data_IF_870018192663
#
_entry.id   IF_870018192663
#
_cell.length_a   1.000
_cell.length_b   1.000
_cell.length_c   1.000
_cell.angle_alpha   90.00
_cell.angle_beta   90.00
_cell.angle_gamma   90.00
#
_symmetry.space_group_name_H-M   'P 1'
#
loop_
_entity.id
_entity.type
_entity.pdbx_description
1 polymer ?
#
# COMPACT_ATOMS: atom_id res chain seq x y z
N UNK A 1 -53.75 40.58 66.84
CA UNK A 1 -53.80 41.02 64.96
C UNK A 1 -52.37 41.43 64.51
N UNK A 2 -51.73 40.60 63.35
CA UNK A 2 -50.84 40.59 62.30
C UNK A 2 -49.15 40.30 62.90
N UNK A 3 -48.60 39.38 62.01
CA UNK A 3 -48.97 38.50 60.82
C UNK A 3 -47.91 37.56 60.79
N UNK A 4 -48.87 36.50 60.43
CA UNK A 4 -47.40 35.07 59.61
C UNK A 4 -46.92 35.88 58.40
N UNK A 5 -45.79 35.55 58.05
CA UNK A 5 -44.86 35.41 57.02
C UNK A 5 -44.96 34.29 56.37
N UNK A 6 -45.21 33.84 54.77
CA UNK A 6 -45.27 33.20 54.09
C UNK A 6 -44.28 31.74 53.95
N UNK A 7 -44.21 30.60 54.01
CA UNK A 7 -43.41 29.86 53.41
C UNK A 7 -43.29 29.59 52.35
N UNK A 8 -42.19 30.41 51.75
CA UNK A 8 -42.41 30.31 49.85
C UNK A 8 -41.98 28.93 49.57
N UNK A 9 -42.47 27.98 49.05
CA UNK A 9 -42.02 27.06 48.39
C UNK A 9 -40.97 26.39 47.36
N UNK A 10 -39.96 26.27 48.00
CA UNK A 10 -38.89 26.03 46.53
C UNK A 10 -39.04 25.77 45.23
N UNK A 11 -39.81 24.72 45.47
CA UNK A 11 -40.50 24.42 43.89
C UNK A 11 -41.63 25.46 43.21
N UNK A 12 -41.64 26.40 43.74
CA UNK A 12 -42.08 27.53 42.92
C UNK A 12 -41.03 28.45 42.04
N UNK A 13 -40.10 28.13 42.75
CA UNK A 13 -38.91 29.19 42.01
C UNK A 13 -38.39 28.58 41.03
N UNK A 14 -38.38 26.66 41.26
CA UNK A 14 -38.04 26.46 40.11
C UNK A 14 -38.62 26.35 38.56
N UNK A 15 -39.51 26.75 38.52
CA UNK A 15 -40.83 26.66 37.51
C UNK A 15 -40.73 27.92 36.61
N UNK A 16 -40.54 29.14 38.03
CA UNK A 16 -39.91 30.70 37.17
C UNK A 16 -38.92 30.65 36.33
N UNK A 17 -38.21 29.83 36.29
CA UNK A 17 -36.74 30.34 35.49
C UNK A 17 -36.21 29.16 34.93
N UNK A 18 -36.67 28.71 33.63
CA UNK A 18 -35.40 27.55 33.52
C UNK A 18 -34.22 27.12 33.22
N UNK A 19 -33.55 28.29 33.58
CA UNK A 19 -32.40 28.34 33.38
C UNK A 19 -31.83 27.70 34.59
N UNK A 20 -32.40 28.23 35.61
CA UNK A 20 -32.00 27.23 37.16
C UNK A 20 -32.38 25.93 36.97
N UNK A 21 -33.42 25.48 36.44
CA UNK A 21 -34.01 24.30 36.51
C UNK A 21 -32.94 23.46 35.84
N UNK A 22 -32.22 23.58 34.83
CA UNK A 22 -30.99 23.01 33.71
C UNK A 22 -30.34 23.10 34.36
N UNK A 23 -29.78 24.46 34.88
CA UNK A 23 -28.08 24.08 36.35
C UNK A 23 -28.68 22.89 37.13
N UNK A 24 -29.98 22.88 37.83
CA UNK A 24 -30.17 21.66 38.69
C UNK A 24 -29.84 20.03 37.80
N UNK A 25 -30.59 20.11 36.59
CA UNK A 25 -29.57 18.66 36.39
C UNK A 25 -28.64 18.67 36.14
N UNK A 26 -27.83 19.87 35.57
CA UNK A 26 -26.69 19.17 35.18
C UNK A 26 -25.88 18.93 36.07
N UNK A 27 -26.04 19.60 37.57
CA UNK A 27 -25.45 19.70 39.26
C UNK A 27 -25.83 17.86 39.15
N UNK A 28 -27.41 17.69 38.82
CA UNK A 28 -27.60 16.11 39.35
C UNK A 28 -26.78 15.23 38.77
N UNK A 29 -26.33 15.03 37.34
CA UNK A 29 -25.95 14.37 36.38
C UNK A 29 -24.19 14.30 36.56
N UNK A 30 -23.68 15.80 37.01
CA UNK A 30 -22.31 15.97 37.10
C UNK A 30 -22.01 14.99 38.57
N UNK A 31 -23.11 15.09 39.43
CA UNK A 31 -22.96 14.21 40.72
C UNK A 31 -23.32 12.81 40.64
N UNK A 32 -23.59 12.70 39.40
CA UNK A 32 -23.54 10.68 39.44
C UNK A 32 -22.74 10.33 38.80
N UNK A 33 -21.93 10.94 37.74
CA UNK A 33 -21.02 10.94 37.00
C UNK A 33 -19.66 10.63 38.11
N UNK A 34 -19.39 11.56 39.23
CA UNK A 34 -18.37 11.24 39.97
C UNK A 34 -19.07 10.11 41.10
N UNK A 35 -19.85 9.78 41.24
CA UNK A 35 -20.28 8.84 42.08
C UNK A 35 -19.85 7.61 41.13
N UNK A 36 -20.36 7.36 40.15
CA UNK A 36 -20.04 5.86 38.94
C UNK A 36 -18.11 6.35 38.93
N UNK A 37 -17.91 7.15 39.21
CA UNK A 37 -16.09 7.44 38.59
C UNK A 37 -15.54 6.81 40.34
N UNK A 38 -15.92 7.16 41.42
CA UNK A 38 -15.75 6.89 42.57
C UNK A 38 -15.62 5.48 42.67
N UNK A 39 -16.74 4.63 41.79
CA UNK A 39 -16.54 3.50 42.17
C UNK A 39 -16.45 1.97 41.43
N UNK A 40 -16.05 3.19 40.28
CA UNK A 40 -14.80 2.33 39.18
C UNK A 40 -13.75 2.32 39.88
N UNK A 41 -13.05 3.89 40.42
CA UNK A 41 -12.07 3.37 41.07
C UNK A 41 -11.62 2.73 42.06
N UNK A 42 -12.90 2.40 42.70
CA UNK A 42 -12.58 1.54 44.41
C UNK A 42 -13.32 0.21 43.74
N UNK A 43 -13.36 -0.31 42.57
CA UNK A 43 -13.32 -1.62 41.64
C UNK A 43 -12.02 -1.80 41.40
N UNK A 44 -11.26 -0.72 41.09
CA UNK A 44 -9.87 -0.45 40.51
C UNK A 44 -9.09 -1.51 41.57
N UNK A 45 -8.99 -1.49 42.56
CA UNK A 45 -8.66 -1.40 43.70
C UNK A 45 -8.01 -2.71 44.35
N UNK A 46 -9.43 -3.47 44.45
CA UNK A 46 -9.15 -5.00 44.76
C UNK A 46 -8.72 -5.96 44.02
N UNK A 47 -8.02 -5.85 43.02
CA UNK A 47 -6.83 -6.13 42.31
C UNK A 47 -5.88 -7.12 42.89
N UNK A 48 -5.60 -8.24 44.06
CA UNK A 48 -4.31 -9.09 44.04
C UNK A 48 -2.85 -8.07 44.41
N UNK A 49 -2.69 -7.80 45.99
CA UNK A 49 -1.30 -7.98 46.56
C UNK A 49 -0.29 -8.71 45.57
N UNK A 50 1.12 -7.60 45.31
CA UNK A 50 2.36 -9.05 45.47
C UNK A 50 3.19 -7.71 45.41
N UNK A 51 4.13 -7.63 46.41
CA UNK A 51 5.17 -7.13 47.14
C UNK A 51 5.94 -5.82 46.25
N UNK A 52 5.59 -4.70 46.74
CA UNK A 52 6.63 -4.09 46.17
C UNK A 52 7.99 -4.15 47.10
N UNK A 53 9.31 -3.90 46.15
CA UNK A 53 10.88 -3.63 46.09
C UNK A 53 10.88 -2.37 45.53
N UNK A 54 10.77 -1.17 46.01
CA UNK A 54 11.71 0.24 45.80
C UNK A 54 12.56 -0.05 44.63
N UNK A 55 12.73 0.71 43.24
CA UNK A 55 13.96 0.56 42.49
C UNK A 55 14.62 1.48 42.68
N UNK A 56 15.97 0.53 42.79
CA UNK A 56 17.54 0.96 42.99
C UNK A 56 18.10 1.10 41.62
N UNK A 57 18.23 2.26 41.46
CA UNK A 57 18.99 1.96 39.92
C UNK A 57 20.28 1.40 39.70
N UNK A 58 20.57 0.31 39.00
CA UNK A 58 21.90 -0.03 38.95
C UNK A 58 22.10 -0.57 37.44
N UNK A 59 23.16 0.04 37.18
CA UNK A 59 24.23 -0.47 35.72
C UNK A 59 24.05 -1.73 35.55
N UNK A 60 24.58 -1.54 33.96
CA UNK A 60 24.96 -2.88 32.92
C UNK A 60 25.60 -3.98 33.65
N UNK A 61 25.67 -5.30 33.49
CA UNK A 61 26.48 -6.15 33.94
C UNK A 61 25.85 -7.34 33.25
N UNK A 62 26.58 -8.00 32.25
CA UNK A 62 26.56 -9.16 31.23
C UNK A 62 26.16 -10.72 32.04
N UNK A 63 25.21 -11.21 31.26
CA UNK A 63 25.16 -12.56 32.26
C UNK A 63 24.00 -13.19 30.72
N UNK A 64 24.55 -13.35 30.01
CA UNK A 64 23.58 -14.20 28.76
C UNK A 64 22.46 -15.88 29.59
N UNK A 65 21.71 -15.62 28.86
CA UNK A 65 20.60 -16.74 28.50
C UNK A 65 19.80 -16.46 27.43
N UNK A 66 19.63 -17.11 26.31
CA UNK A 66 19.14 -17.47 24.73
C UNK A 66 17.47 -16.39 24.69
N UNK A 67 17.53 -15.56 23.98
CA UNK A 67 16.09 -14.65 23.23
C UNK A 67 16.51 -16.12 21.85
N UNK A 68 16.23 -16.91 22.00
CA UNK A 68 15.71 -17.97 20.91
C UNK A 68 14.19 -18.25 21.21
N UNK A 69 13.31 -17.64 20.41
CA UNK A 69 12.14 -18.00 20.07
C UNK A 69 10.79 -16.92 21.28
N UNK A 70 10.47 -15.67 20.76
CA UNK A 70 9.69 -15.20 20.90
C UNK A 70 9.07 -13.71 19.75
N UNK A 71 9.55 -13.89 18.41
CA UNK A 71 9.49 -12.86 17.24
C UNK A 71 8.32 -13.31 16.47
N UNK A 72 7.77 -14.06 16.72
CA UNK A 72 7.03 -15.21 15.69
C UNK A 72 5.35 -14.57 16.25
N UNK A 73 4.98 -13.67 16.18
CA UNK A 73 3.71 -12.92 16.25
C UNK A 73 3.61 -11.35 16.83
N UNK A 74 4.12 -10.80 16.78
CA UNK A 74 4.38 -9.60 17.36
C UNK A 74 3.64 -8.75 15.78
N UNK A 75 2.53 -8.12 16.30
CA UNK A 75 1.71 -7.11 15.56
C UNK A 75 2.60 -5.94 15.63
N UNK A 76 2.60 -5.23 14.47
CA UNK A 76 3.12 -3.98 13.90
C UNK A 76 2.46 -3.06 14.28
N UNK A 77 1.92 -2.66 15.62
CA UNK A 77 1.41 -1.16 15.69
C UNK A 77 2.13 -0.24 15.35
N UNK A 78 1.05 0.06 13.87
CA UNK A 78 1.55 1.27 13.47
C UNK A 78 0.75 2.78 13.77
N UNK A 79 0.74 3.38 15.04
CA UNK A 79 0.20 4.39 15.26
C UNK A 79 -0.63 5.47 14.11
N UNK A 80 -1.80 5.04 14.06
CA UNK A 80 -2.74 6.12 13.01
C UNK A 80 -3.54 6.95 14.38
N UNK A 81 -3.24 7.87 15.05
CA UNK A 81 -3.96 8.82 15.78
C UNK A 81 -5.26 8.63 16.84
N UNK A 82 -4.74 7.89 18.11
CA UNK A 82 -5.38 7.42 19.03
C UNK A 82 -7.30 6.87 18.79
N UNK A 83 -7.39 6.38 17.90
CA UNK A 83 -8.51 5.71 17.87
C UNK A 83 -8.55 4.39 16.46
N UNK A 84 -6.97 4.15 15.29
CA UNK A 84 -7.43 2.95 14.71
C UNK A 84 -6.03 2.53 14.96
N UNK A 85 -5.67 1.40 15.47
CA UNK A 85 -4.58 0.48 15.46
C UNK A 85 -4.99 -0.39 14.31
N UNK A 86 -3.98 0.24 13.26
CA UNK A 86 -4.36 -1.14 12.22
C UNK A 86 -2.83 -2.49 12.63
N UNK A 87 -3.41 -3.73 13.01
CA UNK A 87 -2.54 -4.52 13.36
C UNK A 87 -2.04 -5.30 11.76
N UNK A 88 -1.09 -5.03 11.07
CA UNK A 88 -0.11 -5.72 10.36
C UNK A 88 1.24 -6.92 10.88
N UNK A 89 -0.32 -8.15 10.57
CA UNK A 89 0.90 -9.29 10.23
C UNK A 89 1.68 -9.30 9.46
N UNK A 90 3.00 -8.90 9.89
CA UNK A 90 4.41 -9.28 8.80
C UNK A 90 4.48 -10.22 8.31
N UNK A 91 4.72 -10.34 7.30
CA UNK A 91 5.10 -12.15 6.49
C UNK A 91 6.88 -11.60 6.50
N UNK A 92 7.02 -12.57 7.59
CA UNK A 92 8.30 -13.01 7.80
C UNK A 92 9.19 -14.02 6.98
N UNK A 93 10.46 -13.71 6.58
CA UNK A 93 11.00 -14.50 5.85
C UNK A 93 11.42 -15.42 6.33
N UNK A 94 11.75 -16.64 5.92
CA UNK A 94 11.68 -18.02 6.28
C UNK A 94 13.15 -18.68 5.70
N UNK A 95 13.05 -18.92 4.28
CA UNK A 95 14.39 -19.31 3.67
C UNK A 95 15.24 -18.27 2.26
N UNK A 96 16.31 -18.17 2.42
CA UNK A 96 16.89 -17.51 1.40
C UNK A 96 17.77 -18.11 0.30
N UNK A 97 17.76 -18.96 -0.63
CA UNK A 97 18.16 -18.97 -1.51
C UNK A 97 18.57 -18.49 -2.25
N UNK A 98 20.75 -18.77 -3.02
CA UNK A 98 21.17 -18.14 -3.52
C UNK A 98 22.02 -19.29 -4.14
N UNK A 99 22.31 -18.84 -5.45
CA UNK A 99 23.51 -19.99 -6.36
C UNK A 99 22.86 -21.42 -6.26
N UNK A 100 21.86 -21.94 -5.58
CA UNK A 100 21.29 -23.34 -5.58
C UNK A 100 21.56 -23.95 -4.44
N UNK A 101 22.05 -22.93 -2.81
CA UNK A 101 21.96 -23.23 -2.01
C UNK A 101 20.94 -22.44 -1.07
N UNK A 102 20.35 -23.14 -0.36
CA UNK A 102 18.98 -23.00 0.52
C UNK A 102 19.60 -22.75 2.06
N UNK A 103 19.35 -21.42 2.46
CA UNK A 103 19.92 -20.96 3.97
C UNK A 103 18.56 -20.63 4.71
N UNK A 104 18.36 -20.89 6.34
CA UNK A 104 17.07 -20.59 6.70
C UNK A 104 17.73 -19.25 7.33
N UNK A 105 16.28 -18.41 7.43
CA UNK A 105 16.23 -17.05 8.02
C UNK A 105 15.58 -16.88 9.15
N UNK A 106 16.46 -16.31 9.91
CA UNK A 106 16.24 -16.29 11.27
C UNK A 106 15.59 -14.42 11.35
N UNK A 107 14.30 -13.72 12.43
CA UNK A 107 13.91 -13.06 12.64
C UNK A 107 14.90 -12.18 13.57
N UNK A 108 15.06 -11.13 13.43
CA UNK A 108 16.30 -10.00 14.22
C UNK A 108 15.92 -8.73 14.03
N UNK A 109 15.43 -8.09 15.71
CA UNK A 109 15.67 -6.56 15.85
C UNK A 109 16.86 -6.03 16.27
N UNK A 110 16.76 -4.98 15.47
CA UNK A 110 18.32 -4.24 15.54
C UNK A 110 18.26 -4.16 17.26
N UNK A 111 19.63 -3.48 17.75
CA UNK A 111 19.26 -2.94 19.36
C UNK A 111 19.41 -1.72 19.09
N UNK A 112 19.09 -0.94 20.11
CA UNK A 112 18.88 0.41 20.44
C UNK A 112 20.06 1.15 19.91
N UNK A 113 21.35 0.82 19.81
CA UNK A 113 22.32 1.60 19.87
C UNK A 113 22.97 1.58 18.26
N UNK A 114 22.39 0.66 17.08
CA UNK A 114 21.80 1.32 16.15
C UNK A 114 23.09 0.01 15.34
N UNK A 115 23.68 -0.94 15.91
CA UNK A 115 24.78 -1.24 15.32
C UNK A 115 24.21 -2.85 15.12
N UNK A 116 24.40 -3.24 13.96
CA UNK A 116 23.78 -4.36 13.35
C UNK A 116 25.19 -5.47 12.90
N UNK A 117 25.74 -6.28 14.72
CA UNK A 117 26.71 -7.21 14.59
C UNK A 117 26.38 -8.25 15.09
N UNK A 118 25.26 -9.12 14.58
CA UNK A 118 24.60 -9.86 15.48
C UNK A 118 25.28 -11.79 15.67
N UNK A 119 25.10 -11.97 16.45
CA UNK A 119 25.64 -13.71 16.57
C UNK A 119 24.95 -14.34 15.75
N UNK A 120 25.30 -14.67 14.57
CA UNK A 120 24.82 -15.73 13.38
C UNK A 120 25.29 -16.84 13.55
N UNK A 121 24.68 -17.85 13.80
CA UNK A 121 24.98 -19.30 13.68
C UNK A 121 25.49 -19.50 12.50
N UNK A 122 26.46 -20.61 12.05
CA UNK A 122 27.03 -20.54 10.63
C UNK A 122 26.45 -21.27 9.72
N UNK A 123 24.72 -21.61 10.29
CA UNK A 123 24.29 -22.28 9.29
C UNK A 123 22.83 -21.55 9.03
N UNK A 124 23.32 -20.36 9.64
CA UNK A 124 21.51 -19.33 9.03
C UNK A 124 21.99 -17.80 8.93
N UNK A 125 21.09 -17.09 8.58
CA UNK A 125 20.91 -16.25 7.95
C UNK A 125 20.00 -15.16 9.18
N UNK A 126 20.43 -14.04 9.02
CA UNK A 126 19.43 -13.13 9.88
C UNK A 126 18.65 -12.09 9.04
N UNK A 127 17.30 -11.58 9.42
CA UNK A 127 16.81 -10.73 8.54
C UNK A 127 16.02 -9.95 9.68
N UNK A 128 16.80 -8.71 9.13
CA UNK A 128 16.18 -7.30 10.27
C UNK A 128 14.43 -7.38 10.03
N UNK A 129 14.29 -7.31 11.20
CA UNK A 129 12.19 -7.05 11.36
C UNK A 129 12.14 -5.39 11.45
N UNK A 130 11.34 -5.63 10.12
CA UNK A 130 10.34 -4.70 9.22
C UNK A 130 11.68 -4.52 8.25
N UNK A 131 12.20 -4.84 7.82
CA UNK A 131 12.63 -4.30 6.53
C UNK A 131 11.69 -5.21 5.49
N UNK A 132 10.91 -4.38 4.79
CA UNK A 132 9.74 -5.05 3.96
C UNK A 132 9.95 -4.37 2.63
N UNK A 133 10.32 -3.21 2.57
CA UNK A 133 10.40 -3.11 0.91
C UNK A 133 11.99 -3.09 0.49
N UNK A 134 13.09 -3.09 1.33
CA UNK A 134 14.26 -3.37 0.99
C UNK A 134 14.93 -4.91 2.21
N UNK A 135 14.52 -6.09 1.73
CA UNK A 135 14.81 -7.13 2.55
C UNK A 135 16.60 -7.16 3.26
N UNK A 136 16.78 -7.05 4.59
CA UNK A 136 18.02 -6.71 4.71
C UNK A 136 18.50 -7.90 5.31
N UNK A 137 19.44 -8.81 5.00
CA UNK A 137 19.46 -10.15 5.46
C UNK A 137 20.99 -10.49 5.48
N UNK A 138 21.24 -10.64 6.91
CA UNK A 138 22.57 -10.89 7.59
C UNK A 138 22.80 -12.56 7.17
N UNK A 139 24.28 -12.53 7.14
CA UNK A 139 25.03 -13.90 6.16
C UNK A 139 26.53 -13.98 7.45
N UNK A 140 26.16 -14.73 8.17
CA UNK A 140 28.03 -15.54 8.83
C UNK A 140 29.03 -15.32 7.97
N UNK A 141 30.02 -14.40 8.19
CA UNK A 141 31.33 -14.36 7.18
C UNK A 141 32.27 -15.68 7.52
N UNK A 142 31.46 -16.58 7.15
CA UNK A 142 31.98 -18.01 6.91
C UNK A 142 32.60 -17.89 5.00
N UNK A 143 34.26 -18.80 5.08
CA UNK A 143 34.37 -18.96 3.76
C UNK A 143 33.59 -19.34 2.86
N UNK A 144 32.67 -20.06 2.87
CA UNK A 144 31.64 -20.68 1.93
C UNK A 144 30.86 -19.18 1.47
N UNK A 145 30.23 -18.50 2.64
CA UNK A 145 29.05 -17.36 2.09
C UNK A 145 29.90 -16.09 1.75
N UNK A 146 31.08 -15.91 1.54
CA UNK A 146 31.84 -14.81 1.38
C UNK A 146 32.41 -15.47 -0.19
N UNK A 147 32.50 -16.42 -0.20
CA UNK A 147 32.92 -17.23 -2.05
C UNK A 147 31.75 -16.75 -2.48
N UNK A 148 30.02 -17.64 -2.07
CA UNK A 148 28.81 -17.44 -2.62
C UNK A 148 28.56 -16.16 -2.96
N UNK A 149 28.94 -14.96 -2.15
CA UNK A 149 28.74 -13.62 -2.26
C UNK A 149 29.88 -12.99 -3.78
N UNK A 150 31.11 -13.39 -3.77
CA UNK A 150 32.03 -13.34 -4.55
C UNK A 150 31.48 -13.47 -5.24
N UNK A 151 31.18 -14.64 -5.79
CA UNK A 151 30.67 -15.60 -7.51
C UNK A 151 29.25 -15.15 -7.92
N UNK A 152 28.75 -14.08 -7.10
CA UNK A 152 27.38 -13.74 -8.09
C UNK A 152 27.80 -12.85 -9.07
N UNK A 153 27.03 -12.88 -10.23
CA UNK A 153 27.51 -11.87 -11.06
C UNK A 153 26.02 -11.24 -12.21
N UNK A 154 26.14 -10.91 -12.59
CA UNK A 154 24.44 -10.19 -13.70
C UNK A 154 23.99 -11.89 -13.94
N UNK A 155 22.90 -11.76 -13.73
CA UNK A 155 22.46 -12.58 -14.43
C UNK A 155 21.93 -13.56 -13.13
N UNK A 156 22.31 -14.02 -11.99
CA UNK A 156 22.33 -14.55 -10.96
C UNK A 156 21.09 -14.48 -10.00
N UNK A 157 20.02 -14.98 -9.75
CA UNK A 157 18.83 -14.96 -8.86
C UNK A 157 19.15 -15.33 -7.14
N UNK A 158 18.51 -14.74 -6.71
CA UNK A 158 18.35 -14.41 -5.16
C UNK A 158 16.66 -14.75 -5.04
N UNK A 159 16.37 -15.85 -4.26
CA UNK A 159 14.98 -16.04 -3.84
C UNK A 159 14.39 -16.05 -2.21
N UNK A 160 13.62 -15.31 -2.00
CA UNK A 160 13.46 -15.22 -0.62
C UNK A 160 11.74 -15.72 -0.51
N UNK A 161 12.24 -16.69 0.55
CA UNK A 161 10.49 -17.20 0.61
C UNK A 161 10.16 -16.86 2.23
N UNK A 162 8.86 -16.58 2.14
CA UNK A 162 8.12 -16.04 3.51
C UNK A 162 7.34 -17.23 4.27
N UNK A 163 6.83 -16.78 4.99
CA UNK A 163 6.07 -17.80 6.26
C UNK A 163 4.32 -17.79 5.29
N UNK A 164 3.88 -16.83 4.91
CA UNK A 164 2.90 -16.90 4.65
C UNK A 164 2.69 -17.28 2.80
N UNK A 165 3.91 -17.88 2.48
CA UNK A 165 3.84 -18.82 1.18
C UNK A 165 4.57 -18.03 0.27
N UNK A 166 5.02 -16.65 0.15
CA UNK A 166 5.15 -15.64 -0.69
C UNK A 166 6.72 -16.00 -1.01
N UNK A 167 7.25 -15.43 -2.27
CA UNK A 167 8.12 -16.14 -2.96
C UNK A 167 8.23 -14.87 -3.31
N UNK A 168 10.00 -14.05 -2.76
CA UNK A 168 10.37 -13.19 -3.43
C UNK A 168 11.48 -13.16 -4.42
N UNK A 169 11.35 -13.01 -5.60
CA UNK A 169 12.97 -13.04 -6.73
C UNK A 169 13.86 -11.38 -6.81
N UNK A 170 15.08 -11.96 -6.60
CA UNK A 170 15.41 -10.90 -6.79
C UNK A 170 17.00 -10.88 -7.76
N UNK A 171 17.28 -10.58 -8.82
CA UNK A 171 18.43 -10.41 -9.69
C UNK A 171 19.82 -9.71 -9.26
N UNK A 172 20.84 -10.30 -9.01
CA UNK A 172 21.79 -9.41 -9.08
C UNK A 172 22.05 -8.04 -9.63
N UNK A 173 22.43 -6.88 -8.38
CA UNK A 173 22.41 -5.72 -8.79
C UNK A 173 24.02 -5.13 -8.86
N UNK A 174 24.41 -5.65 -7.97
CA UNK A 174 25.54 -4.92 -7.05
C UNK A 174 26.38 -5.73 -6.43
N UNK A 175 27.30 -5.72 -5.91
CA UNK A 175 28.13 -5.77 -4.84
C UNK A 175 29.53 -4.55 -4.71
N UNK A 176 29.95 -4.62 -3.07
CA UNK A 176 30.57 -3.55 -2.62
C UNK A 176 30.81 -3.68 -1.38
N UNK A 177 32.29 -3.44 -0.90
CA UNK A 177 32.52 -3.22 0.59
C UNK A 177 32.42 -2.05 1.34
N UNK A 178 32.05 -2.04 2.25
CA UNK A 178 31.46 -0.98 2.68
C UNK A 178 31.86 -1.14 4.56
N UNK A 179 32.04 0.51 4.95
CA UNK A 179 31.94 0.43 6.18
C UNK A 179 31.11 -0.24 7.27
N UNK A 180 31.27 -0.82 7.92
CA UNK A 180 30.71 -1.77 9.54
C UNK A 180 29.08 -0.25 9.81
N UNK A 181 29.93 0.71 9.65
CA UNK A 181 29.04 1.97 10.34
C UNK A 181 28.56 2.77 9.35
N UNK A 182 27.93 2.23 8.35
CA UNK A 182 27.38 3.08 7.02
C UNK A 182 26.16 2.22 6.92
N UNK A 183 25.10 3.29 7.14
CA UNK A 183 23.34 2.90 7.81
C UNK A 183 23.06 2.80 6.15
N UNK A 184 23.56 3.20 5.04
CA UNK A 184 23.10 3.42 3.97
C UNK A 184 22.36 1.94 3.52
N UNK A 185 22.94 0.24 4.16
CA UNK A 185 22.47 -0.34 3.52
C UNK A 185 21.51 -0.94 4.07
N UNK A 186 20.43 0.05 5.16
CA UNK A 186 19.46 -0.25 6.01
C UNK A 186 18.37 0.83 4.90
N UNK A 187 18.69 1.30 4.23
CA UNK A 187 17.63 2.28 3.26
C UNK A 187 16.24 1.34 2.59
N UNK A 188 15.06 1.66 2.84
CA UNK A 188 14.30 0.84 2.47
C UNK A 188 13.15 1.92 1.52
N UNK A 189 13.92 2.56 0.92
CA UNK A 189 13.42 3.60 -0.61
C UNK A 189 12.89 2.91 -1.21
N UNK A 190 13.76 1.69 -2.04
CA UNK A 190 13.69 1.05 -3.00
C UNK A 190 13.31 -0.52 -2.70
N UNK A 191 12.81 -0.81 -3.86
CA UNK A 191 11.96 -2.68 -3.69
C UNK A 191 13.72 -3.21 -3.86
N UNK A 192 14.15 -4.13 -3.19
CA UNK A 192 14.68 -5.25 -3.27
C UNK A 192 15.56 -5.84 -2.17
N UNK A 193 16.67 -6.61 -2.20
CA UNK A 193 17.31 -7.43 -1.31
C UNK A 193 18.58 -6.73 -0.87
N UNK A 194 19.15 -7.03 0.43
CA UNK A 194 20.45 -6.49 0.71
C UNK A 194 20.98 -7.41 1.60
N UNK A 195 21.77 -8.08 1.15
CA UNK A 195 22.64 -9.54 1.76
C UNK A 195 23.75 -8.55 2.61
N UNK A 196 24.63 -9.21 3.76
CA UNK A 196 25.57 -8.08 4.53
C UNK A 196 26.24 -9.68 5.37
N UNK A 197 27.65 -9.33 5.07
CA UNK A 197 28.13 -10.40 5.53
C UNK A 197 28.66 -10.00 6.78
N UNK A 198 28.90 -10.62 7.70
CA UNK A 198 28.79 -10.70 9.10
C UNK A 198 29.54 -11.18 9.85
N UNK A 199 30.61 -10.44 11.06
CA UNK A 199 31.44 -10.80 11.56
C UNK A 199 32.72 -11.04 11.22
N UNK A 200 32.95 -9.96 10.02
CA UNK A 200 34.36 -9.82 10.23
C UNK A 200 35.80 -9.21 10.85
N UNK A 201 36.48 -9.89 10.77
CA UNK A 201 37.97 -8.83 11.35
C UNK A 201 37.84 -8.03 11.04
N UNK A 202 37.48 -7.25 9.76
CA UNK A 202 37.79 -5.62 9.35
C UNK A 202 36.92 -4.65 9.92
N UNK A 203 36.77 -3.41 9.87
CA UNK A 203 35.94 -2.18 9.52
C UNK A 203 35.05 -2.31 8.47
N UNK A 204 35.19 -3.11 7.65
CA UNK A 204 34.43 -3.10 6.61
C UNK A 204 33.62 -4.43 6.28
N UNK A 205 32.60 -4.13 5.41
CA UNK A 205 31.48 -5.66 5.25
C UNK A 205 31.43 -5.53 3.54
N UNK A 206 31.02 -6.61 3.46
CA UNK A 206 31.27 -7.24 1.86
C UNK A 206 29.31 -6.84 1.58
N UNK A 207 28.90 -6.32 1.04
CA UNK A 207 27.34 -5.96 0.40
C UNK A 207 26.94 -6.18 -0.83
N UNK A 208 25.94 -6.67 -0.88
CA UNK A 208 25.56 -7.51 -1.87
C UNK A 208 23.73 -6.91 -2.15
N UNK A 209 23.81 -6.02 -3.08
CA UNK A 209 22.21 -5.34 -3.89
C UNK A 209 21.67 -6.29 -4.52
N UNK A 210 20.49 -6.96 -4.68
CA UNK A 210 19.65 -7.47 -5.60
C UNK A 210 18.49 -6.74 -5.77
N UNK A 211 18.01 -6.16 -6.94
CA UNK A 211 16.94 -5.27 -7.18
C UNK A 211 15.81 -6.35 -7.50
N UNK A 212 14.67 -6.31 -6.79
CA UNK A 212 13.26 -6.89 -6.77
C UNK A 212 13.05 -7.06 -8.68
N UNK A 213 13.33 -9.02 -9.03
CA UNK A 213 12.45 -9.07 -10.23
C UNK A 213 11.29 -9.33 -9.68
N UNK A 214 10.60 -8.34 -10.32
CA UNK A 214 9.03 -8.65 -10.71
C UNK A 214 8.79 -10.26 -11.38
N UNK A 215 8.87 -11.14 -10.68
CA UNK A 215 8.14 -12.49 -11.58
C UNK A 215 7.40 -11.92 -12.66
N UNK A 216 7.99 -11.97 -13.63
CA UNK A 216 6.65 -12.24 -14.61
C UNK A 216 6.69 -14.02 -13.61
N UNK A 217 5.49 -14.09 -13.62
CA UNK A 217 5.16 -15.13 -13.37
C UNK A 217 5.16 -16.15 -14.49
N UNK A 218 5.99 -17.40 -14.21
CA UNK A 218 6.16 -18.16 -15.29
C UNK A 218 5.81 -17.50 -16.82
N UNK A 219 6.39 -17.42 -17.91
CA UNK A 219 5.22 -17.29 -19.01
C UNK A 219 5.02 -18.31 -19.55
N UNK A 220 3.76 -19.13 -18.84
CA UNK A 220 2.33 -19.17 -19.27
C UNK A 220 2.03 -18.20 -19.95
N UNK A 221 1.96 -18.38 -21.45
CA UNK A 221 1.35 -17.91 -22.51
C UNK A 221 0.10 -17.25 -22.11
N UNK A 222 -0.11 -16.12 -20.91
CA UNK A 222 -1.59 -15.89 -20.49
C UNK A 222 -1.82 -15.17 -21.33
N UNK A 223 -3.66 -15.26 -22.19
CA UNK A 223 -3.84 -14.66 -23.15
C UNK A 223 -3.61 -13.37 -23.19
N UNK A 224 -3.68 -12.41 -23.89
CA UNK A 224 -3.46 -11.15 -24.00
C UNK A 224 -5.41 -10.89 -24.80
N UNK A 225 -6.08 -10.36 -23.92
CA UNK A 225 -7.36 -9.72 -24.28
C UNK A 225 -7.19 -8.49 -24.55
N UNK A 226 -8.37 -8.03 -25.26
CA UNK A 226 -8.26 -6.16 -25.44
C UNK A 226 -9.84 -5.76 -24.75
N UNK A 227 -9.69 -4.87 -24.24
CA UNK A 227 -10.75 -3.77 -23.55
C UNK A 227 -11.78 -4.34 -24.24
N UNK A 228 -13.23 -4.69 -23.65
CA UNK A 228 -14.22 -5.18 -23.69
C UNK A 228 -14.58 -6.88 -24.26
N UNK A 229 -13.10 -7.64 -24.32
CA UNK A 229 -13.04 -9.07 -24.36
C UNK A 229 -12.89 -9.62 -23.21
N UNK A 230 -14.14 -10.42 -23.01
CA UNK A 230 -14.43 -11.42 -21.79
C UNK A 230 -12.99 -12.40 -21.94
N UNK A 231 -12.38 -12.78 -20.78
CA UNK A 231 -11.34 -13.72 -20.64
C UNK A 231 -11.73 -14.60 -19.66
N UNK A 232 -10.76 -15.77 -19.54
CA UNK A 232 -11.46 -16.88 -18.43
C UNK A 232 -9.92 -16.60 -17.58
N UNK A 233 -10.37 -16.98 -16.42
CA UNK A 233 -9.20 -16.76 -15.16
C UNK A 233 -10.07 -17.80 -14.37
N UNK A 234 -8.88 -19.00 -14.61
CA UNK A 234 -9.41 -20.39 -14.36
C UNK A 234 -10.94 -20.22 -14.03
N UNK A 235 -11.50 -20.78 -12.90
CA UNK A 235 -13.19 -20.43 -12.78
C UNK A 235 -13.96 -19.68 -12.42
N UNK A 236 -13.48 -18.50 -13.01
CA UNK A 236 -13.73 -16.92 -13.06
C UNK A 236 -13.43 -16.51 -14.82
N UNK A 237 -14.55 -15.31 -14.95
CA UNK A 237 -14.64 -14.69 -15.88
C UNK A 237 -14.36 -13.06 -15.30
N UNK A 238 -13.82 -12.34 -16.29
CA UNK A 238 -13.17 -11.09 -16.13
C UNK A 238 -13.70 -10.77 -17.63
N UNK A 239 -14.11 -9.41 -17.63
CA UNK A 239 -14.17 -8.46 -18.29
C UNK A 239 -13.94 -6.74 -18.10
N UNK A 240 -12.98 -6.43 -19.23
CA UNK A 240 -12.79 -4.99 -18.83
C UNK A 240 -13.35 -4.03 -19.60
N UNK A 241 -14.62 -3.27 -19.17
CA UNK A 241 -15.70 -2.35 -19.70
C UNK A 241 -15.02 -1.21 -20.65
N UNK A 242 -14.30 -0.58 -19.15
CA UNK A 242 -13.98 0.77 -19.82
C UNK A 242 -12.67 1.16 -18.84
N UNK A 243 -11.99 2.28 -19.19
CA UNK A 243 -10.93 3.15 -18.73
C UNK A 243 -10.89 4.54 -18.58
N UNK A 244 -10.50 5.34 -17.40
CA UNK A 244 -10.51 6.51 -17.56
C UNK A 244 -9.22 7.47 -17.08
N UNK A 245 -8.48 8.37 -17.83
CA UNK A 245 -7.50 8.83 -17.13
C UNK A 245 -8.01 10.50 -16.68
N UNK A 246 -7.78 10.50 -15.42
CA UNK A 246 -7.85 11.87 -14.63
C UNK A 246 -6.67 12.49 -13.95
N UNK A 247 -6.45 13.42 -14.55
CA UNK A 247 -5.18 14.19 -14.00
C UNK A 247 -6.19 15.40 -13.40
N UNK A 248 -5.44 16.11 -12.68
CA UNK A 248 -5.89 17.11 -11.99
C UNK A 248 -7.14 17.33 -11.07
N UNK A 249 -7.12 16.52 -10.02
CA UNK A 249 -7.88 16.72 -8.72
C UNK A 249 -7.46 16.63 -7.64
N UNK A 250 -7.83 17.61 -5.87
CA UNK A 250 -7.32 17.77 -5.44
C UNK A 250 -6.62 16.60 -4.23
N UNK A 251 -7.23 15.36 -4.76
CA UNK A 251 -6.89 13.87 -3.62
C UNK A 251 -5.51 13.09 -4.52
N UNK A 252 -5.34 13.68 -5.90
CA UNK A 252 -3.90 13.60 -6.83
C UNK A 252 -3.17 14.43 -6.24
N UNK A 253 -1.62 14.00 -6.30
CA UNK A 253 -0.55 14.24 -5.20
C UNK A 253 0.28 15.04 -6.99
N UNK A 254 0.67 16.14 -6.67
CA UNK A 254 1.26 16.95 -7.84
C UNK A 254 2.52 16.02 -9.13
N UNK A 255 2.23 15.92 -9.74
CA UNK A 255 3.00 14.90 -10.69
C UNK A 255 2.59 13.88 -11.29
N UNK A 256 1.44 13.72 -10.35
CA UNK A 256 0.54 12.58 -10.86
C UNK A 256 -0.79 12.41 -11.28
N UNK A 257 -1.19 10.91 -11.66
CA UNK A 257 -2.56 11.41 -12.13
C UNK A 257 -3.79 9.75 -11.88
N UNK A 258 -4.50 9.87 -11.66
CA UNK A 258 -5.48 8.39 -11.52
C UNK A 258 -6.27 7.91 -12.71
N UNK A 259 -5.56 6.58 -12.63
CA UNK A 259 -5.81 6.02 -13.97
C UNK A 259 -7.31 4.65 -13.58
N UNK A 260 -8.38 4.81 -14.12
CA UNK A 260 -9.65 4.26 -13.44
C UNK A 260 -9.85 2.84 -14.64
N UNK A 261 -9.98 1.69 -13.96
CA UNK A 261 -10.31 0.50 -14.85
C UNK A 261 -11.90 0.45 -14.62
N UNK A 262 -12.76 -0.13 -14.97
CA UNK A 262 -14.22 -0.29 -14.26
C UNK A 262 -14.21 -2.38 -15.22
N UNK A 263 -14.57 -2.82 -14.59
CA UNK A 263 -14.55 -4.12 -14.74
C UNK A 263 -15.73 -5.20 -14.65
N UNK A 264 -15.89 -6.23 -14.62
CA UNK A 264 -17.05 -6.84 -14.59
C UNK A 264 -16.38 -8.34 -14.17
N UNK A 265 -16.88 -8.97 -13.09
CA UNK A 265 -16.04 -10.09 -12.77
C UNK A 265 -17.29 -11.30 -12.45
N UNK A 266 -17.18 -12.80 -13.00
CA UNK A 266 -18.18 -13.85 -13.04
C UNK A 266 -17.80 -14.76 -12.55
N UNK A 267 -17.99 -15.33 -11.08
CA UNK A 267 -17.59 -16.41 -10.89
C UNK A 267 -18.32 -17.59 -11.37
N UNK A 268 -17.64 -18.48 -11.92
CA UNK A 268 -18.17 -19.70 -12.84
C UNK A 268 -18.15 -20.83 -11.87
N UNK A 269 -18.02 -21.46 -10.74
CA UNK A 269 -17.76 -22.01 -9.84
C UNK A 269 -19.12 -22.22 -9.27
N UNK A 270 -19.39 -23.51 -8.77
CA UNK A 270 -20.35 -23.81 -7.62
C UNK A 270 -20.35 -23.44 -5.86
N UNK A 271 -19.11 -23.16 -5.71
CA UNK A 271 -18.86 -22.55 -4.84
C UNK A 271 -18.44 -20.99 -4.45
N UNK A 272 -18.30 -20.43 -3.49
CA UNK A 272 -18.19 -18.68 -3.53
C UNK A 272 -17.01 -18.30 -3.05
N UNK A 273 -16.44 -17.59 -3.94
CA UNK A 273 -14.84 -17.54 -4.12
C UNK A 273 -14.57 -15.81 -3.45
N UNK A 274 -13.56 -16.37 -2.58
CA UNK A 274 -13.23 -14.66 -1.84
C UNK A 274 -12.34 -14.07 -3.13
N UNK A 275 -13.00 -12.57 -3.24
CA UNK A 275 -12.36 -12.16 -4.22
C UNK A 275 -10.93 -11.14 -3.51
N UNK A 276 -10.48 -11.25 -2.51
CA UNK A 276 -9.65 -10.83 -1.82
C UNK A 276 -8.02 -11.61 -2.57
N UNK A 277 -8.88 -13.07 -3.06
CA UNK A 277 -7.67 -13.59 -3.52
C UNK A 277 -7.39 -13.02 -4.93
N UNK A 278 -8.08 -12.00 -5.48
CA UNK A 278 -7.86 -11.52 -6.92
C UNK A 278 -6.86 -10.24 -6.81
N UNK A 279 -5.77 -10.51 -7.51
CA UNK A 279 -5.09 -9.36 -7.85
C UNK A 279 -4.96 -8.34 -9.04
N UNK A 280 -5.01 -7.24 -8.75
CA UNK A 280 -4.83 -6.18 -10.22
C UNK A 280 -3.89 -5.41 -9.77
N UNK A 281 -2.75 -5.23 -11.36
CA UNK A 281 -1.99 -4.39 -10.94
C UNK A 281 -1.62 -3.70 -12.70
N UNK A 282 -1.33 -2.67 -12.68
CA UNK A 282 -1.26 -1.76 -14.23
C UNK A 282 0.48 -1.91 -14.27
N UNK A 283 0.79 -2.30 -15.66
CA UNK A 283 1.72 -2.40 -15.95
C UNK A 283 2.40 -1.21 -17.46
N UNK A 284 2.95 -0.37 -17.64
CA UNK A 284 3.24 0.28 -18.53
C UNK A 284 4.16 -0.66 -19.60
N UNK A 285 4.77 0.19 -20.68
CA UNK A 285 5.25 -0.85 -21.78
C UNK A 285 7.01 -0.29 -21.24
N UNK A 286 7.48 -0.14 -20.18
CA UNK A 286 8.92 -0.37 -19.98
C UNK A 286 8.90 -1.37 -18.66
N UNK A 287 7.68 -1.80 -18.42
CA UNK A 287 7.55 -2.62 -17.12
C UNK A 287 7.45 -2.33 -15.87
N UNK A 288 6.96 -1.28 -15.48
CA UNK A 288 6.99 0.14 -14.42
C UNK A 288 5.42 -0.35 -13.39
N UNK A 289 5.41 -0.95 -12.80
CA UNK A 289 3.51 -1.28 -12.08
C UNK A 289 3.51 -0.41 -11.23
N UNK A 290 2.45 -0.15 -11.38
CA UNK A 290 1.25 0.50 -10.16
C UNK A 290 0.38 -0.76 -9.60
N UNK A 291 0.16 -0.36 -8.14
CA UNK A 291 -0.56 -0.92 -7.40
C UNK A 291 -2.29 -0.08 -7.43
N UNK A 292 -3.05 -1.15 -7.25
CA UNK A 292 -4.38 -0.44 -6.59
C UNK A 292 -3.83 0.56 -5.65
N UNK A 293 -4.42 1.88 -6.16
CA UNK A 293 -4.89 3.16 -5.26
C UNK A 293 -6.05 2.88 -4.54
N UNK A 294 -6.67 2.73 -2.95
CA UNK A 294 -7.84 2.99 -2.46
C UNK A 294 -8.37 3.94 -2.74
N UNK A 295 -7.83 5.37 -2.91
CA UNK A 295 -8.42 7.00 -2.89
C UNK A 295 -8.68 6.41 -4.50
N UNK A 296 -8.33 6.44 -5.38
CA UNK A 296 -8.58 6.68 -6.74
C UNK A 296 -9.60 5.62 -6.92
N UNK A 297 -9.58 4.36 -6.47
CA UNK A 297 -10.25 3.33 -6.35
C UNK A 297 -11.81 3.56 -6.01
N UNK A 298 -11.93 4.31 -5.24
CA UNK A 298 -13.22 5.18 -4.71
C UNK A 298 -13.95 6.21 -5.96
N UNK A 299 -13.10 6.70 -6.54
CA UNK A 299 -13.79 7.71 -7.93
C UNK A 299 -14.19 7.10 -9.28
N UNK A 300 -14.22 5.59 -9.14
CA UNK A 300 -14.79 4.94 -10.07
C UNK A 300 -16.13 4.41 -10.16
N UNK A 301 -16.48 4.30 -11.32
CA UNK A 301 -17.91 4.13 -11.45
C UNK A 301 -18.66 3.12 -10.94
N UNK A 302 -18.45 2.37 -10.27
CA UNK A 302 -18.41 0.97 -9.75
C UNK A 302 -17.94 0.93 -8.34
N UNK A 303 -18.50 0.23 -7.11
CA UNK A 303 -17.90 -0.26 -6.36
C UNK A 303 -16.69 -0.70 -5.97
N UNK A 304 -15.80 -0.73 -5.18
CA UNK A 304 -14.63 -1.73 -5.16
C UNK A 304 -15.11 -3.07 -4.78
N UNK A 305 -14.33 -4.03 -5.56
CA UNK A 305 -14.46 -5.74 -4.98
C UNK A 305 -13.89 -5.92 -3.87
N UNK A 306 -15.07 -6.53 -3.17
CA UNK A 306 -15.25 -6.71 -2.30
C UNK A 306 -15.70 -8.15 -1.52
N UNK A 307 -15.19 -9.11 -0.77
CA UNK A 307 -16.51 -9.77 -0.18
C UNK A 307 -15.88 -11.48 -0.94
N UNK A 308 -17.29 -12.20 -0.57
CA UNK A 308 -17.41 -13.69 -1.55
C UNK A 308 -17.96 -13.26 -2.94
N UNK A 309 -17.80 -13.67 -3.77
CA UNK A 309 -18.83 -13.40 -5.32
C UNK A 309 -19.08 -14.93 -5.35
N UNK A 310 -20.27 -15.28 -4.25
CA UNK A 310 -21.62 -16.33 -4.83
C UNK A 310 -21.12 -17.21 -5.98
N UNK A 311 -21.57 -18.71 -5.83
CA UNK A 311 -21.67 -19.50 -7.56
C UNK A 311 -22.09 -18.64 -8.60
N UNK A 312 -21.99 -18.15 -9.71
CA UNK A 312 -23.19 -17.59 -11.05
C UNK A 312 -22.84 -16.19 -10.70
N UNK A 313 -22.46 -15.68 -9.41
CA UNK A 313 -22.70 -14.14 -9.17
C UNK A 313 -21.89 -13.33 -10.37
N UNK A 314 -22.15 -12.33 -11.15
CA UNK A 314 -21.70 -11.27 -11.41
C UNK A 314 -21.82 -9.87 -10.72
N UNK A 315 -20.66 -9.31 -10.54
CA UNK A 315 -20.27 -8.65 -10.01
C UNK A 315 -19.46 -7.19 -10.93
N UNK A 316 -20.25 -6.41 -11.16
CA UNK A 316 -19.07 -4.61 -11.45
C UNK A 316 -18.48 -4.08 -10.22
N UNK A 317 -17.42 -4.02 -10.61
CA UNK A 317 -16.29 -3.00 -10.15
C UNK A 317 -15.16 -2.51 -10.56
N UNK A 318 -14.60 -1.24 -9.86
CA UNK A 318 -13.76 -0.30 -9.97
C UNK A 318 -12.52 -0.76 -9.55
N UNK A 319 -11.21 -0.34 -10.57
CA UNK A 319 -10.06 -0.76 -9.33
C UNK A 319 -9.48 0.77 -10.50
N UNK A 320 -8.70 1.77 -9.37
CA UNK A 320 -7.87 2.93 -9.42
C UNK A 320 -6.45 2.75 -9.41
N UNK A 321 -5.70 3.40 -10.04
CA UNK A 321 -4.25 3.30 -10.00
C UNK A 321 -3.60 4.63 -10.26
N UNK A 322 -2.32 5.20 -9.04
CA UNK A 322 -1.84 6.09 -9.13
C UNK A 322 -0.75 6.36 -10.26
N UNK A 323 -0.64 6.92 -11.61
CA UNK A 323 0.23 6.85 -12.49
C UNK A 323 1.44 8.24 -12.61
N UNK A 324 2.23 8.07 -12.99
CA UNK A 324 3.03 9.82 -13.58
C UNK A 324 1.95 10.43 -14.20
N UNK A 325 1.63 11.46 -14.55
CA UNK A 325 1.18 12.91 -15.42
C UNK A 325 2.03 12.37 -16.95
N UNK A 326 3.05 12.44 -16.60
CA UNK A 326 4.04 12.20 -18.15
C UNK A 326 4.09 10.84 -18.48
N UNK A 327 3.20 9.96 -18.15
CA UNK A 327 3.54 8.69 -18.68
C UNK A 327 3.37 8.26 -20.40
N UNK A 328 4.62 8.22 -21.25
CA UNK A 328 4.40 7.97 -22.18
C UNK A 328 4.56 6.41 -22.68
N UNK A 329 2.99 6.31 -23.03
CA UNK A 329 2.85 4.71 -23.25
C UNK A 329 1.48 5.17 -24.07
N UNK A 330 1.29 4.03 -25.47
CA UNK A 330 0.56 3.88 -26.06
C UNK A 330 -0.59 3.28 -25.36
N UNK A 331 0.07 2.21 -24.79
CA UNK A 331 -0.94 1.15 -24.05
C UNK A 331 -0.48 1.23 -23.10
N UNK A 332 -1.22 0.69 -21.84
CA UNK A 332 -0.66 -0.13 -20.33
C UNK A 332 -1.44 -1.28 -20.37
N UNK A 333 -1.07 -2.19 -19.76
CA UNK A 333 -1.17 -3.71 -19.73
C UNK A 333 -1.76 -3.82 -18.12
N UNK A 334 -2.85 -4.49 -17.83
CA UNK A 334 -3.92 -4.81 -16.84
C UNK A 334 -3.75 -6.42 -16.31
N UNK A 335 -2.52 -6.79 -15.27
CA UNK A 335 -2.19 -8.42 -15.04
C UNK A 335 -3.35 -8.21 -13.80
N UNK A 336 -3.83 -9.49 -14.54
CA UNK A 336 -5.00 -9.65 -13.62
C UNK A 336 -4.41 -11.40 -12.72
N UNK A 337 -4.51 -11.33 -11.63
CA UNK A 337 -4.13 -12.89 -10.92
C UNK A 337 -4.70 -13.61 -10.02
N UNK A 338 -4.75 -14.63 -9.69
CA UNK A 338 -5.33 -15.31 -8.69
C UNK A 338 -4.37 -15.86 -7.43
N UNK A 339 -4.35 -15.40 -6.51
CA UNK A 339 -3.47 -16.01 -5.35
C UNK A 339 -3.66 -16.91 -5.43
N UNK A 340 -4.38 -17.39 -4.92
CA UNK A 340 -5.02 -19.42 -4.49
C UNK A 340 -4.92 -20.70 -5.56
N UNK A 341 -5.15 -20.07 -6.94
CA UNK A 341 -4.67 -20.86 -7.55
C UNK A 341 -3.74 -20.41 -8.80
N UNK A 342 -3.18 -19.24 -8.71
CA UNK A 342 -1.61 -18.72 -9.90
C UNK A 342 -1.85 -18.91 -11.11
N UNK A 343 -3.43 -18.63 -11.36
CA UNK A 343 -3.81 -18.06 -12.46
C UNK A 343 -3.72 -16.85 -12.81
N UNK A 344 -3.28 -16.39 -14.56
CA UNK A 344 -3.17 -14.97 -14.78
C UNK A 344 -3.72 -14.62 -16.37
N UNK A 345 -4.41 -13.29 -16.60
CA UNK A 345 -5.06 -12.97 -17.44
C UNK A 345 -4.31 -11.39 -17.78
N UNK A 346 -3.81 -11.34 -18.85
CA UNK A 346 -3.19 -9.88 -19.59
C UNK A 346 -4.59 -9.05 -20.00
N UNK A 347 -4.85 -7.97 -20.10
CA UNK A 347 -5.74 -6.90 -20.55
C UNK A 347 -4.45 -5.60 -20.83
N UNK A 348 -4.94 -5.84 -22.72
CA UNK A 348 -4.41 -4.55 -22.96
C UNK A 348 -5.26 -3.29 -22.62
N UNK A 349 -4.97 -2.56 -22.56
CA UNK A 349 -5.99 -1.12 -22.05
C UNK A 349 -5.28 0.30 -22.60
N UNK A 350 -6.17 0.93 -23.64
CA UNK A 350 -5.63 1.96 -24.68
C UNK A 350 -5.24 2.69 -23.27
N UNK A 351 -4.14 3.55 -23.74
CA UNK A 351 -3.87 4.86 -22.98
C UNK A 351 -3.65 5.98 -23.45
N UNK A 352 -4.34 7.03 -23.33
CA UNK A 352 -4.53 8.58 -23.72
C UNK A 352 -4.28 9.66 -22.75
N UNK A 353 -3.22 9.19 -21.91
CA UNK A 353 -2.78 10.38 -21.00
C UNK A 353 -2.09 11.54 -21.07
N UNK A 354 -1.47 11.19 -21.93
CA UNK A 354 -0.53 11.82 -22.48
C UNK A 354 -0.70 12.77 -23.58
N UNK A 355 -2.10 13.37 -23.47
CA UNK A 355 -2.54 14.70 -23.71
C UNK A 355 -1.87 15.35 -24.55
N UNK A 356 -0.69 15.88 -23.82
CA UNK A 356 0.56 16.80 -24.20
C UNK A 356 1.44 16.79 -25.29
N UNK A 357 1.21 15.55 -26.06
CA UNK A 357 2.36 14.99 -27.38
C UNK A 357 1.60 15.56 -28.55
N UNK A 358 0.32 15.15 -28.80
CA UNK A 358 -0.75 15.24 -30.02
C UNK A 358 -1.17 17.47 -30.07
N UNK A 359 -1.70 17.54 -28.76
CA UNK A 359 -2.63 18.94 -28.77
C UNK A 359 -1.10 20.11 -28.65
N UNK A 360 0.79 19.69 -28.29
CA UNK A 360 1.80 20.77 -28.34
C UNK A 360 1.72 20.59 -30.09
N UNK A 361 1.21 19.77 -30.69
CA UNK A 361 1.84 20.34 -32.44
C UNK A 361 0.15 20.85 -32.60
N UNK A 362 -0.93 21.01 -32.17
CA UNK A 362 -1.58 21.80 -33.26
C UNK A 362 -1.96 23.64 -33.14
N UNK A 363 -1.74 23.71 -34.09
CA UNK A 363 -1.77 25.23 -34.66
C UNK A 363 -3.12 25.51 -34.84
N UNK A 364 -4.15 26.41 -34.30
CA UNK A 364 -5.29 26.49 -34.18
C UNK A 364 -5.70 27.94 -34.86
N UNK A 365 -6.03 28.34 -35.87
CA UNK A 365 -6.30 30.07 -36.66
C UNK A 365 -7.40 29.87 -36.67
N UNK A 366 -8.64 30.81 -36.51
CA UNK A 366 -9.47 31.49 -36.80
C UNK A 366 -9.49 32.22 -37.85
N UNK A 367 -10.58 32.19 -38.79
CA UNK A 367 -10.33 33.16 -40.07
C UNK A 367 -11.63 33.91 -40.06
N UNK A 368 -12.96 32.88 -39.60
CA UNK A 368 -14.22 34.12 -39.93
C UNK A 368 -14.86 34.18 -38.49
N UNK A 369 -15.76 35.00 -37.69
CA UNK A 369 -16.64 34.36 -36.64
C UNK A 369 -17.84 35.72 -37.64
N UNK A 370 -19.05 34.71 -37.94
CA UNK A 370 -20.40 35.43 -38.70
C UNK A 370 -21.20 35.26 -37.56
N UNK A 371 -22.21 35.95 -37.47
CA UNK A 371 -23.82 35.88 -36.46
C UNK A 371 -24.78 35.75 -38.11
N UNK A 372 -25.69 34.82 -37.78
CA UNK A 372 -26.46 34.39 -39.37
C UNK A 372 -27.17 35.50 -39.25
N UNK A 373 -27.96 35.58 -40.13
CA UNK A 373 -28.93 36.95 -40.57
C UNK A 373 -30.01 37.33 -39.95
N UNK A 374 -30.38 35.90 -39.16
CA UNK A 374 -31.86 35.50 -38.30
C UNK A 374 -31.23 35.44 -36.52
N UNK A 375 -29.75 35.43 -36.68
CA UNK A 375 -29.57 35.86 -35.07
C UNK A 375 -29.39 34.61 -34.46
N UNK A 376 -29.75 33.47 -35.05
CA UNK A 376 -29.82 32.43 -34.44
C UNK A 376 -28.73 31.22 -34.18
N UNK A 377 -27.72 31.67 -35.06
CA UNK A 377 -26.28 30.84 -34.99
C UNK A 377 -25.32 31.59 -35.20
N UNK A 378 -24.11 31.06 -34.39
CA UNK A 378 -22.82 31.65 -34.83
C UNK A 378 -22.06 30.42 -35.97
N UNK A 379 -21.59 30.95 -36.46
CA UNK A 379 -20.72 29.76 -37.61
C UNK A 379 -19.36 30.84 -37.20
N UNK A 380 -18.41 29.96 -37.21
CA UNK A 380 -17.30 29.83 -37.07
C UNK A 380 -16.45 28.88 -38.10
N UNK A 381 -15.55 29.66 -38.58
CA UNK A 381 -14.65 28.72 -39.70
C UNK A 381 -12.76 28.95 -39.13
N UNK A 382 -12.22 28.48 -39.04
CA UNK A 382 -10.67 28.60 -38.80
C UNK A 382 -10.23 26.91 -39.46
N UNK A 383 -9.03 27.01 -39.09
CA UNK A 383 -8.00 25.98 -40.06
C UNK A 383 -7.24 25.47 -38.87
N UNK A 384 -7.36 24.10 -38.77
CA UNK A 384 -6.38 23.59 -37.71
C UNK A 384 -5.21 22.52 -38.40
N UNK A 385 -3.86 23.35 -38.03
CA UNK A 385 -2.38 22.75 -38.77
C UNK A 385 -2.09 21.97 -37.28
N UNK A 386 -2.02 20.18 -38.03
CA UNK A 386 -0.61 19.24 -37.13
C UNK A 386 0.42 19.36 -37.17
N UNK A 387 1.20 20.38 -36.34
CA UNK A 387 2.30 20.78 -36.45
C UNK A 387 3.20 18.90 -35.73
N UNK A 388 2.58 18.58 -35.22
CA UNK A 388 3.01 17.22 -34.73
C UNK A 388 3.76 15.99 -35.71
N UNK A 389 4.02 14.93 -35.13
CA UNK A 389 4.49 13.92 -36.32
C UNK A 389 3.58 12.84 -36.29
N UNK A 390 2.08 12.57 -35.37
CA UNK A 390 1.22 11.98 -35.16
C UNK A 390 -0.38 12.31 -35.76
N UNK A 391 -0.97 11.54 -36.54
CA UNK A 391 -2.13 12.09 -36.97
C UNK A 391 -2.96 12.74 -36.06
N UNK A 392 -3.33 13.86 -36.44
CA UNK A 392 -4.39 14.88 -35.42
C UNK A 392 -6.27 13.91 -35.67
N UNK A 393 -6.83 13.68 -35.19
CA UNK A 393 -8.27 13.46 -35.28
C UNK A 393 -8.96 14.33 -34.31
N UNK A 394 -9.91 15.11 -35.18
CA UNK A 394 -11.13 15.88 -34.31
C UNK A 394 -12.30 15.69 -33.94
N UNK A 395 -13.15 15.51 -32.98
CA UNK A 395 -14.56 15.28 -33.35
C UNK A 395 -15.56 16.39 -32.29
N UNK A 396 -16.40 16.45 -32.32
CA UNK A 396 -17.45 17.29 -32.26
C UNK A 396 -17.22 17.43 -30.62
N UNK A 397 -16.93 16.67 -29.73
CA UNK A 397 -16.81 16.72 -28.33
C UNK A 397 -15.41 17.36 -27.82
N UNK A 398 -14.14 17.69 -28.90
CA UNK A 398 -13.02 18.21 -28.70
C UNK A 398 -13.92 19.78 -28.52
N UNK A 399 -14.45 20.42 -28.96
CA UNK A 399 -14.74 21.76 -29.61
C UNK A 399 -15.78 22.38 -29.03
N UNK A 400 -14.85 23.37 -27.48
CA UNK A 400 -15.78 23.89 -26.53
C UNK A 400 -15.66 25.39 -26.79
N UNK A 401 -17.17 26.36 -26.63
CA UNK A 401 -16.83 27.88 -26.50
C UNK A 401 -16.53 28.22 -25.07
N UNK A 402 -15.75 28.60 -24.67
CA UNK A 402 -15.74 29.79 -23.86
C UNK A 402 -15.61 31.04 -23.66
N UNK A 403 -17.00 31.63 -23.32
CA UNK A 403 -17.20 33.17 -23.19
C UNK A 403 -16.73 34.07 -22.05
#
# INVERSE_FOLDING_TARGET
MSSEQPNQNFRTYLAANPAVAILAVIALLALLAAVVLGVLLLRSENGAEVDGETPTAVSPEAGGTGIEAEAAGQSLVVGISESNTISVTLDVPVTLSLAGQTIPVKTQQIPFDGVWSPDTAQDSAVWVYGSIINYIIGLPNTAENRTLLEQLAPGDELVLNTRGGTQFKFSFSSRSTVPSTNRDVFAQNMPGITLVLLGGSGQDRLVVNGRYVVSQAAETTSPIVELGETAQLDNMQITVNSVSYIPDRPEIPAGFAFFLVDYEVQNLDLTAVDSANLQLILMDQVGNQYAINAVASQLGNNPVLTGFLNANQVVQASAGFQIPMGLNSENVTLLVSRRDTGAQLQVSLPFSGSGTAAAQGANITLVRAEVSSDLTSLILAGNITNLGERPLVIVEQDISLQG
#
